data_IF_814445488594
#
_entry.id   IF_814445488594
#
_cell.length_a   1.000
_cell.length_b   1.000
_cell.length_c   1.000
_cell.angle_alpha   90.00
_cell.angle_beta   90.00
_cell.angle_gamma   90.00
#
_symmetry.space_group_name_H-M   'P 1'
#
loop_
_entity.id
_entity.type
_entity.pdbx_description
1 polymer ?
#
# COMPACT_ATOMS: atom_id res chain seq x y z
N UNK A 1 19.91 47.41 -47.30
CA UNK A 1 21.02 47.07 -46.91
C UNK A 1 20.64 45.81 -45.46
N UNK A 2 20.77 45.03 -45.91
CA UNK A 2 21.39 43.80 -46.44
C UNK A 2 21.01 42.41 -46.04
N UNK A 3 20.39 40.76 -46.97
CA UNK A 3 21.61 39.75 -46.95
C UNK A 3 20.66 38.84 -45.64
N UNK A 4 19.91 38.61 -45.80
CA UNK A 4 19.58 37.29 -46.66
C UNK A 4 21.30 35.84 -46.24
N UNK A 5 20.97 35.42 -45.43
CA UNK A 5 22.03 34.08 -45.37
C UNK A 5 21.60 32.72 -44.02
N UNK A 6 22.16 31.77 -44.40
CA UNK A 6 22.18 30.34 -43.87
C UNK A 6 21.08 29.41 -43.54
N UNK A 7 20.71 29.44 -44.60
CA UNK A 7 20.46 27.48 -45.03
C UNK A 7 22.01 27.38 -45.53
N UNK A 8 22.76 26.44 -45.04
CA UNK A 8 23.61 25.45 -45.35
C UNK A 8 24.40 24.79 -43.94
N UNK A 9 24.17 23.93 -43.23
CA UNK A 9 25.33 23.12 -43.28
C UNK A 9 24.88 21.73 -42.63
N UNK A 10 24.50 20.90 -43.93
CA UNK A 10 24.12 19.98 -44.26
C UNK A 10 25.45 19.12 -44.83
N UNK A 11 25.91 18.16 -44.78
CA UNK A 11 26.81 17.16 -45.63
C UNK A 11 28.43 17.95 -45.98
N UNK A 12 28.98 17.60 -44.84
CA UNK A 12 30.25 17.25 -45.29
C UNK A 12 31.11 16.44 -44.89
N UNK A 13 31.00 15.60 -44.79
CA UNK A 13 32.51 13.90 -45.31
C UNK A 13 33.00 13.70 -44.13
N UNK A 14 32.36 12.55 -43.77
CA UNK A 14 32.83 10.92 -43.85
C UNK A 14 34.25 10.87 -44.38
N UNK A 15 35.08 9.79 -43.55
CA UNK A 15 36.48 9.11 -43.46
C UNK A 15 37.64 9.49 -43.04
N UNK A 16 38.25 9.31 -42.19
CA UNK A 16 39.12 7.92 -42.26
C UNK A 16 39.53 8.00 -40.63
N UNK A 17 39.64 6.45 -40.15
CA UNK A 17 40.47 6.45 -39.37
C UNK A 17 40.18 4.90 -38.45
N UNK A 18 40.46 3.85 -38.88
CA UNK A 18 40.77 2.45 -38.17
C UNK A 18 41.80 2.03 -37.67
N UNK A 19 41.44 1.21 -36.20
CA UNK A 19 42.53 0.13 -36.12
C UNK A 19 42.06 -0.67 -34.62
N UNK A 20 41.41 -1.11 -34.33
CA UNK A 20 41.85 -2.43 -33.41
C UNK A 20 42.25 -2.31 -32.13
N UNK A 21 41.75 -2.98 -31.10
CA UNK A 21 42.35 -4.08 -29.88
C UNK A 21 41.17 -5.39 -30.23
N UNK A 22 41.87 -6.80 -30.49
CA UNK A 22 41.00 -7.35 -30.41
C UNK A 22 40.92 -8.51 -28.95
N UNK A 23 39.61 -8.75 -28.52
CA UNK A 23 39.90 -10.34 -27.46
C UNK A 23 39.47 -11.15 -28.20
N UNK A 24 39.52 -12.77 -27.97
CA UNK A 24 39.07 -13.48 -28.94
C UNK A 24 37.51 -13.78 -28.07
N UNK A 25 36.54 -13.78 -28.73
CA UNK A 25 35.38 -14.73 -28.45
C UNK A 25 35.89 -15.93 -28.91
N UNK A 26 35.11 -17.10 -27.79
CA UNK A 26 35.18 -18.29 -27.76
C UNK A 26 33.62 -19.00 -28.27
N UNK A 27 34.66 -19.80 -29.42
CA UNK A 27 33.37 -20.24 -29.84
C UNK A 27 32.93 -21.71 -28.86
N UNK A 28 31.35 -21.39 -28.71
CA UNK A 28 30.39 -22.80 -29.43
C UNK A 28 29.89 -22.50 -28.76
N UNK A 29 27.75 -22.32 -29.56
CA UNK A 29 26.73 -22.65 -29.82
C UNK A 29 26.21 -23.96 -29.12
N UNK A 30 26.14 -24.17 -27.92
CA UNK A 30 25.51 -25.20 -26.87
C UNK A 30 24.16 -25.12 -27.32
N UNK A 31 23.71 -25.74 -28.50
CA UNK A 31 22.39 -26.49 -29.29
C UNK A 31 21.65 -26.66 -28.18
N UNK A 32 21.37 -26.17 -27.07
CA UNK A 32 20.49 -26.76 -25.78
C UNK A 32 18.87 -26.04 -26.58
N UNK A 33 18.53 -27.11 -27.49
CA UNK A 33 17.02 -26.48 -27.91
C UNK A 33 15.89 -25.93 -26.54
N UNK A 34 16.11 -24.90 -26.73
CA UNK A 34 14.95 -24.04 -25.35
C UNK A 34 13.70 -24.92 -25.80
N UNK A 35 13.19 -25.81 -25.06
CA UNK A 35 11.75 -26.23 -25.29
C UNK A 35 11.69 -25.11 -24.14
N UNK A 36 10.13 -24.27 -25.22
CA UNK A 36 9.03 -23.18 -24.28
C UNK A 36 8.85 -23.69 -23.35
N UNK A 37 9.12 -23.09 -22.01
CA UNK A 37 8.09 -23.61 -20.93
C UNK A 37 6.85 -23.51 -21.55
N UNK A 38 6.02 -24.50 -21.16
CA UNK A 38 4.52 -24.05 -21.28
C UNK A 38 4.28 -22.18 -20.55
N UNK A 39 3.17 -21.58 -21.31
CA UNK A 39 3.07 -20.22 -20.74
C UNK A 39 2.75 -20.45 -19.51
N UNK A 40 3.25 -19.89 -18.18
CA UNK A 40 3.13 -19.72 -16.91
C UNK A 40 1.25 -19.91 -16.77
N UNK A 41 0.00 -20.58 -16.79
CA UNK A 41 -0.77 -20.29 -16.15
C UNK A 41 -1.57 -18.79 -15.98
N UNK A 42 -2.27 -17.92 -16.56
CA UNK A 42 -2.42 -16.78 -16.23
C UNK A 42 -2.60 -16.62 -14.85
N UNK A 43 -1.48 -16.07 -13.67
CA UNK A 43 -1.51 -15.44 -12.28
C UNK A 43 -2.16 -14.98 -12.48
N UNK A 44 -3.47 -15.94 -11.92
CA UNK A 44 -4.29 -15.25 -10.49
C UNK A 44 -4.10 -14.42 -10.02
N UNK A 45 -4.66 -12.99 -9.96
CA UNK A 45 -3.84 -11.93 -9.68
C UNK A 45 -3.81 -12.14 -8.14
N UNK A 46 -2.24 -12.76 -7.87
CA UNK A 46 -1.64 -13.19 -6.89
C UNK A 46 -1.31 -11.85 -5.85
N UNK A 47 -2.79 -11.71 -5.62
CA UNK A 47 -2.69 -11.03 -4.32
C UNK A 47 -1.33 -10.49 -3.72
N UNK A 48 -0.98 -9.07 -3.90
CA UNK A 48 -0.21 -8.18 -3.43
C UNK A 48 -0.68 -8.06 -1.96
N UNK A 49 -1.17 -8.75 -1.18
CA UNK A 49 -2.54 -8.50 -0.09
C UNK A 49 -2.18 -8.20 1.30
N UNK A 50 -1.05 -8.17 1.86
CA UNK A 50 -0.50 -7.62 3.04
C UNK A 50 0.42 -6.47 2.92
N UNK A 51 0.49 -5.77 1.61
CA UNK A 51 1.40 -4.65 1.54
C UNK A 51 0.45 -3.46 1.21
N UNK A 52 0.05 -2.40 2.05
CA UNK A 52 -0.71 -1.13 1.40
C UNK A 52 -0.53 -0.56 0.82
N UNK A 53 -1.41 -0.29 -0.49
CA UNK A 53 -1.11 0.66 -1.27
C UNK A 53 -0.84 1.75 -1.58
N UNK A 54 0.21 2.07 -2.32
CA UNK A 54 1.35 2.93 -1.92
C UNK A 54 0.59 4.62 -1.98
N UNK A 55 -0.24 4.77 -2.45
CA UNK A 55 -1.29 5.50 -3.01
C UNK A 55 -2.47 5.86 -1.19
N UNK A 56 -2.44 4.63 -0.84
CA UNK A 56 -3.27 5.17 0.53
C UNK A 56 -2.34 5.53 1.83
N UNK A 57 -0.98 5.17 1.07
CA UNK A 57 0.07 5.66 3.01
C UNK A 57 -0.46 6.91 3.02
N UNK A 58 -0.03 7.66 1.88
CA UNK A 58 0.01 9.42 1.75
C UNK A 58 -1.33 9.93 2.04
N UNK A 59 -2.68 8.80 1.71
CA UNK A 59 -4.50 9.09 1.61
C UNK A 59 -4.49 9.97 2.69
N UNK A 60 -4.77 11.28 2.85
CA UNK A 60 -5.64 11.73 3.57
C UNK A 60 -7.26 11.37 4.13
N UNK A 61 -7.47 11.37 5.41
CA UNK A 61 -8.54 10.74 5.78
C UNK A 61 -9.43 11.74 6.49
N UNK A 62 -10.47 12.44 5.80
CA UNK A 62 -11.51 13.36 5.58
C UNK A 62 -12.95 12.89 6.20
N UNK A 63 -12.92 12.32 7.33
CA UNK A 63 -14.12 11.90 8.33
C UNK A 63 -14.33 13.27 9.42
N UNK A 64 -15.16 13.71 9.23
CA UNK A 64 -15.73 14.62 10.17
C UNK A 64 -14.88 14.48 11.48
N UNK A 65 -13.99 15.60 11.83
CA UNK A 65 -13.61 15.07 13.14
C UNK A 65 -14.77 14.90 14.30
N UNK A 66 -14.28 14.38 15.54
CA UNK A 66 -15.72 14.19 16.89
C UNK A 66 -14.96 15.29 17.65
N UNK A 67 -14.50 16.01 17.39
CA UNK A 67 -13.80 17.03 18.52
C UNK A 67 -12.92 18.35 17.45
N UNK A 68 -13.28 19.09 17.90
CA UNK A 68 -12.46 19.99 17.67
C UNK A 68 -10.60 19.74 17.34
N UNK A 69 -10.08 18.64 18.66
CA UNK A 69 -8.85 18.55 19.16
C UNK A 69 -8.56 17.12 17.38
N UNK A 70 -9.31 16.76 17.26
CA UNK A 70 -9.13 15.31 16.51
C UNK A 70 -8.48 15.74 15.73
N UNK A 71 -7.56 15.18 15.67
CA UNK A 71 -6.00 14.81 14.71
C UNK A 71 -6.60 14.95 13.03
N UNK A 72 -6.17 16.07 12.13
CA UNK A 72 -5.83 14.92 10.64
C UNK A 72 -5.21 14.41 10.53
N UNK A 73 -4.88 12.85 10.08
CA UNK A 73 -4.28 12.14 10.18
C UNK A 73 -4.61 11.16 8.62
N UNK A 74 -3.25 10.86 8.44
CA UNK A 74 -3.66 9.63 7.05
C UNK A 74 -4.43 8.71 6.99
N UNK A 75 -4.18 7.42 5.87
CA UNK A 75 -4.51 6.05 6.27
C UNK A 75 -3.16 5.37 6.61
N UNK A 76 -2.42 5.52 5.84
CA UNK A 76 -0.92 4.71 6.60
C UNK A 76 -0.61 5.45 8.23
N UNK A 77 -0.90 6.67 8.60
CA UNK A 77 -1.12 6.93 9.91
C UNK A 77 -1.64 6.29 11.04
N UNK A 78 -3.26 5.94 10.43
CA UNK A 78 -3.99 5.36 11.05
C UNK A 78 -3.72 3.95 11.04
N UNK A 79 -3.17 3.24 10.46
CA UNK A 79 -2.66 2.30 10.19
C UNK A 79 -1.36 1.61 11.44
N UNK A 80 -0.33 2.70 11.43
CA UNK A 80 0.61 2.57 11.97
C UNK A 80 0.15 2.59 13.56
N UNK A 81 -0.86 3.73 13.97
CA UNK A 81 -1.70 3.33 15.14
C UNK A 81 -2.31 2.32 15.57
N UNK A 82 -3.01 1.59 14.58
CA UNK A 82 -3.77 0.44 14.91
C UNK A 82 -2.85 -0.92 14.80
N UNK A 83 -1.78 -0.67 14.36
CA UNK A 83 0.06 -1.50 14.24
C UNK A 83 0.21 -1.74 15.71
N UNK A 84 0.30 -0.01 16.20
CA UNK A 84 0.55 -0.13 17.72
C UNK A 84 0.00 -0.96 18.82
N UNK A 85 -1.42 -0.45 18.86
CA UNK A 85 -3.16 -0.96 19.64
C UNK A 85 -3.00 -2.83 19.87
N UNK A 86 -2.37 -3.60 18.24
CA UNK A 86 -2.99 -4.84 18.56
C UNK A 86 -1.13 -5.18 19.17
N UNK A 87 -0.16 -4.22 19.11
CA UNK A 87 1.17 -4.97 19.58
C UNK A 87 0.98 -4.48 21.22
N UNK A 88 0.02 -4.06 21.97
CA UNK A 88 0.00 -3.86 22.96
C UNK A 88 -0.89 -4.83 23.41
N UNK A 89 -1.96 -5.33 22.29
CA UNK A 89 -2.53 -6.46 23.11
C UNK A 89 -2.21 -7.56 22.95
N UNK A 90 -0.69 -7.87 22.56
CA UNK A 90 0.30 -8.92 22.33
C UNK A 90 -0.16 -9.94 21.35
N UNK A 91 -0.93 -9.62 20.20
CA UNK A 91 -1.60 -10.10 18.90
C UNK A 91 -0.69 -11.14 18.11
N UNK A 92 0.75 -10.79 18.33
CA UNK A 92 1.96 -10.68 17.59
C UNK A 92 1.67 -10.64 15.79
N UNK A 93 0.43 -9.84 15.52
CA UNK A 93 0.07 -9.89 13.95
C UNK A 93 0.25 -7.98 13.77
N UNK A 94 0.37 -7.90 12.52
CA UNK A 94 0.14 -6.81 12.29
C UNK A 94 -1.47 -6.87 11.67
N UNK A 95 -1.72 -5.30 12.27
CA UNK A 95 -3.27 -4.93 11.76
C UNK A 95 -3.94 -5.75 10.50
N UNK A 96 -3.02 -5.18 9.76
CA UNK A 96 -3.27 -4.98 8.07
C UNK A 96 -3.34 -6.64 7.75
N UNK A 97 -4.25 -7.48 7.66
CA UNK A 97 -3.82 -8.59 7.15
C UNK A 97 -4.34 -8.66 5.41
N UNK A 98 -4.82 -8.03 4.91
CA UNK A 98 -4.88 -8.17 3.26
C UNK A 98 -5.71 -6.60 2.68
N UNK A 99 -5.23 -6.02 1.67
CA UNK A 99 -6.06 -5.08 0.79
C UNK A 99 -6.80 -5.72 -0.13
N UNK A 100 -8.22 -5.30 -0.86
CA UNK A 100 -9.04 -5.50 -1.93
C UNK A 100 -9.28 -4.38 -2.50
N UNK A 101 -9.13 -4.47 -3.56
CA UNK A 101 -9.39 -3.01 -4.29
C UNK A 101 -10.68 -2.91 -5.22
N UNK A 102 -11.65 -2.10 -4.88
CA UNK A 102 -13.08 -2.38 -4.95
C UNK A 102 -13.24 -1.02 -6.05
N UNK A 103 -13.31 -1.26 -7.51
CA UNK A 103 -13.40 0.14 -7.88
C UNK A 103 -12.02 1.05 -7.42
N UNK A 104 -12.61 2.40 -7.18
CA UNK A 104 -12.10 3.31 -6.65
C UNK A 104 -11.90 3.68 -4.95
N UNK A 105 -12.93 2.22 -5.01
CA UNK A 105 -12.68 2.50 -3.19
C UNK A 105 -11.74 0.75 -3.08
N UNK A 106 -11.29 0.86 -1.25
CA UNK A 106 -10.65 0.16 -0.87
C UNK A 106 -10.85 -0.66 0.01
N UNK A 107 -10.84 -1.82 0.46
CA UNK A 107 -11.42 -3.02 1.24
C UNK A 107 -10.04 -3.08 2.13
N UNK A 108 -10.25 -2.68 3.45
CA UNK A 108 -8.70 -3.58 4.29
C UNK A 108 -9.62 -4.76 4.90
N UNK A 109 -9.27 -5.67 4.73
CA UNK A 109 -9.57 -7.26 5.72
C UNK A 109 -7.95 -6.97 7.03
N UNK A 110 -8.46 -6.99 8.22
CA UNK A 110 -7.94 -7.11 9.58
C UNK A 110 -7.28 -8.39 9.83
N UNK A 111 -6.26 -8.64 10.97
CA UNK A 111 -6.16 -9.57 11.81
C UNK A 111 -6.74 -9.75 13.34
N UNK A 112 -7.56 -7.97 13.19
CA UNK A 112 -8.46 -7.95 14.72
C UNK A 112 -9.52 -8.69 14.49
N UNK A 113 -10.15 -9.52 16.09
CA UNK A 113 -11.11 -10.19 15.74
C UNK A 113 -12.09 -9.53 15.67
N UNK A 114 -12.82 -7.99 16.32
CA UNK A 114 -13.22 -7.08 16.75
C UNK A 114 -13.76 -6.59 15.62
N UNK A 115 -12.92 -5.90 14.86
CA UNK A 115 -13.83 -5.33 13.27
C UNK A 115 -14.08 -6.59 12.49
N UNK A 116 -15.28 -5.84 11.39
CA UNK A 116 -14.95 -6.38 9.93
C UNK A 116 -14.12 -6.11 9.29
N UNK A 117 -13.91 -5.91 7.68
CA UNK A 117 -13.42 -5.15 6.75
C UNK A 117 -13.74 -3.65 6.90
N UNK A 118 -12.65 -3.04 6.86
CA UNK A 118 -12.91 -1.62 6.62
C UNK A 118 -12.78 -1.17 5.64
N UNK A 119 -13.83 -0.47 5.30
CA UNK A 119 -14.09 0.12 3.80
C UNK A 119 -13.67 1.53 3.78
N UNK A 120 -13.26 1.74 2.68
CA UNK A 120 -12.33 3.45 2.31
C UNK A 120 -12.99 3.63 1.29
N UNK A 121 -13.91 4.61 1.22
CA UNK A 121 -14.22 5.40 -0.39
C UNK A 121 -13.45 6.61 -0.63
N UNK A 122 -12.70 6.01 -1.63
CA UNK A 122 -11.08 7.01 -2.08
C UNK A 122 -11.38 8.12 -2.88
N UNK A 123 -11.19 9.29 -3.34
CA UNK A 123 -11.16 9.77 -4.37
C UNK A 123 -9.79 10.64 -4.62
N UNK A 124 -9.22 10.74 -5.63
CA UNK A 124 -8.17 10.99 -6.12
C UNK A 124 -8.94 12.94 -6.64
N UNK A 125 -8.08 13.84 -6.19
CA UNK A 125 -7.95 15.20 -6.48
C UNK A 125 -6.52 15.68 -6.54
N UNK A 126 -6.70 15.98 -8.21
CA UNK A 126 -5.36 16.16 -8.73
C UNK A 126 -4.04 15.00 -7.97
N UNK A 127 -3.56 15.91 -7.62
CA UNK A 127 -1.99 15.07 -6.67
C UNK A 127 -2.46 14.47 -5.47
N UNK A 128 -3.45 14.83 -4.86
CA UNK A 128 -4.18 14.43 -3.62
C UNK A 128 -4.72 13.38 -3.41
N UNK A 129 -5.06 12.27 -2.72
CA UNK A 129 -5.60 11.28 -2.81
C UNK A 129 -6.15 11.45 -1.36
N UNK A 130 -8.10 11.45 -1.17
CA UNK A 130 -8.55 11.68 -0.01
C UNK A 130 -9.50 10.33 0.47
N UNK A 131 -9.23 10.22 1.03
CA UNK A 131 -10.79 8.61 1.52
C UNK A 131 -11.58 9.01 2.32
N UNK A 132 -12.34 8.73 2.96
CA UNK A 132 -13.34 8.44 3.77
C UNK A 132 -13.37 7.22 4.29
N UNK A 133 -13.25 7.01 5.73
CA UNK A 133 -13.38 5.35 6.08
C UNK A 133 -15.37 5.29 6.70
N UNK A 134 -16.29 4.34 5.80
CA UNK A 134 -17.00 4.08 6.30
C UNK A 134 -17.09 3.80 7.32
N UNK A 135 -18.85 3.44 8.04
CA UNK A 135 -19.01 3.10 9.41
C UNK A 135 -18.57 1.40 9.28
N UNK A 136 -17.61 1.10 10.78
CA UNK A 136 -17.01 -0.09 10.71
C UNK A 136 -18.32 -0.75 11.62
N UNK A 137 -18.87 -2.01 11.27
CA UNK A 137 -19.34 -3.10 11.76
C UNK A 137 -18.41 -4.07 12.71
N UNK A 138 -18.81 -3.94 13.45
CA UNK A 138 -18.03 -4.67 15.14
C UNK A 138 -18.30 -6.20 15.20
N UNK A 139 -19.35 -6.62 14.38
CA UNK A 139 -20.13 -7.87 14.45
C UNK A 139 -21.34 -8.33 14.99
N UNK A 140 -21.58 -9.30 14.72
CA UNK A 140 -22.82 -9.99 14.96
C UNK A 140 -22.71 -10.09 16.71
N UNK A 141 -21.93 -10.68 16.96
CA UNK A 141 -21.75 -10.84 18.63
C UNK A 141 -22.21 -9.63 19.49
N UNK A 142 -22.40 -8.55 18.89
CA UNK A 142 -23.46 -7.09 19.58
C UNK A 142 -24.97 -7.46 18.97
N UNK A 143 -25.24 -7.64 20.21
CA UNK A 143 -26.89 -7.79 19.95
C UNK A 143 -27.81 -6.30 19.76
N UNK A 144 -26.87 -5.34 20.65
CA UNK A 144 -27.10 -3.74 20.21
C UNK A 144 -26.90 -3.19 19.28
N UNK A 145 -27.70 -2.63 17.83
CA UNK A 145 -27.11 -1.86 16.45
C UNK A 145 -26.36 -0.91 16.50
N UNK A 146 -27.11 0.10 18.00
CA UNK A 146 -26.40 1.08 18.16
C UNK A 146 -24.80 1.17 19.11
N UNK A 147 -24.66 -0.06 19.53
CA UNK A 147 -23.45 -0.55 20.25
C UNK A 147 -22.32 -1.20 18.93
N UNK A 148 -23.18 -2.31 17.80
CA UNK A 148 -22.12 -2.52 16.79
C UNK A 148 -22.02 -1.74 15.97
N UNK A 149 -22.67 -0.59 15.51
CA UNK A 149 -21.74 -0.17 13.98
C UNK A 149 -21.27 1.12 14.69
N UNK A 150 -20.06 1.50 14.81
CA UNK A 150 -19.51 2.40 14.87
C UNK A 150 -18.82 3.80 13.68
N UNK A 151 -19.16 5.11 13.70
CA UNK A 151 -19.04 5.59 13.18
C UNK A 151 -17.33 6.25 12.80
N UNK A 152 -17.01 6.09 11.47
CA UNK A 152 -15.61 5.92 11.46
C UNK A 152 -14.58 7.31 12.11
N UNK A 153 -15.17 8.48 11.83
CA UNK A 153 -14.62 9.27 12.43
C UNK A 153 -14.27 9.01 14.53
N UNK A 154 -14.93 8.18 14.86
CA UNK A 154 -14.88 8.11 16.36
C UNK A 154 -14.15 6.32 16.34
N UNK A 155 -13.80 5.68 15.26
CA UNK A 155 -13.03 4.47 14.85
C UNK A 155 -11.39 5.52 14.48
N UNK A 156 -11.52 6.24 14.01
CA UNK A 156 -10.18 6.89 14.03
C UNK A 156 -9.49 7.54 15.22
N UNK A 157 -10.87 8.00 16.01
CA UNK A 157 -10.11 8.94 17.52
C UNK A 157 -9.97 7.94 17.99
N UNK A 158 -10.45 7.04 18.46
CA UNK A 158 -9.95 5.37 19.14
C UNK A 158 -8.23 5.12 18.75
N UNK A 159 -8.74 4.73 17.84
CA UNK A 159 -7.35 4.36 17.42
C UNK A 159 -6.04 5.04 17.61
N UNK A 160 -6.47 6.65 17.00
CA UNK A 160 -4.96 7.34 17.45
C UNK A 160 -4.98 7.77 19.24
N UNK A 161 -6.04 7.44 19.91
CA UNK A 161 -5.64 7.91 21.49
C UNK A 161 -4.74 6.57 21.72
N UNK A 162 -5.59 5.49 21.60
CA UNK A 162 -5.14 3.91 22.24
C UNK A 162 -4.07 3.44 21.47
N UNK A 163 -3.71 3.87 20.28
CA UNK A 163 -2.09 3.74 19.60
C UNK A 163 -0.99 4.58 19.97
N UNK A 164 -1.41 5.77 20.31
CA UNK A 164 -0.61 6.50 21.22
C UNK A 164 -0.24 6.11 22.50
N UNK A 165 -1.28 5.77 23.36
CA UNK A 165 -0.66 5.05 24.54
C UNK A 165 -0.84 3.40 24.71
N UNK A 166 0.03 3.15 24.98
CA UNK A 166 0.14 1.49 25.26
C UNK A 166 0.40 1.58 26.50
N UNK A 167 -0.88 1.58 27.20
CA UNK A 167 -1.21 0.76 28.22
C UNK A 167 -1.41 -0.06 28.83
N UNK A 168 -0.14 -0.96 29.25
CA UNK A 168 -0.01 -2.15 29.17
C UNK A 168 -0.14 -2.43 30.81
N UNK A 169 -1.00 -3.33 31.64
CA UNK A 169 -0.70 -3.35 32.73
C UNK A 169 0.80 -4.78 33.11
N UNK A 170 1.14 -5.34 32.13
CA UNK A 170 1.83 -6.44 32.29
C UNK A 170 3.06 -6.27 31.26
N UNK A 171 3.86 -7.50 30.56
CA UNK A 171 4.91 -7.64 29.57
C UNK A 171 3.72 -9.00 28.81
N UNK A 172 3.93 -9.30 27.88
CA UNK A 172 3.42 -9.95 27.04
C UNK A 172 3.56 -11.67 27.46
N UNK A 173 2.36 -12.17 27.44
CA UNK A 173 2.71 -13.77 27.77
C UNK A 173 3.86 -14.56 26.82
N UNK A 174 4.77 -15.36 27.55
CA UNK A 174 5.64 -15.92 26.20
C UNK A 174 4.85 -17.14 25.35
N UNK A 175 5.17 -16.27 24.20
CA UNK A 175 4.87 -16.86 23.26
C UNK A 175 4.98 -18.73 23.53
N UNK A 176 4.20 -19.66 23.35
CA UNK A 176 4.78 -21.16 23.46
C UNK A 176 4.11 -21.45 21.80
N UNK A 177 4.89 -21.92 21.43
CA UNK A 177 5.27 -22.17 20.03
C UNK A 177 4.19 -23.50 20.10
N UNK A 178 3.46 -23.85 18.74
CA UNK A 178 2.48 -24.44 18.44
C UNK A 178 3.40 -25.68 18.28
N UNK A 179 2.62 -26.91 19.09
CA UNK A 179 3.02 -28.18 19.06
C UNK A 179 3.72 -29.47 18.02
#
# INVERSE_FOLDING_TARGET
MSKLSRIDTVLRNIVVGLALLWLPACDKPTFIKRMTAPDPPPVAARAMRQVTPRELLSARLVNPPVDDNAPRITVGKLLEYADRYLSCDCSGLRFVKSWERLGDNYRLITNSDIVRPLNFACRRDGEKTNCYLSEIDRGPHIQDLEERFVPGSEFIQFMYENGLQCAREGPCPAQIPPA
#
